data_IF_841655937830
#
_entry.id   IF_841655937830
#
_cell.length_a   1.000
_cell.length_b   1.000
_cell.length_c   1.000
_cell.angle_alpha   90.00
_cell.angle_beta   90.00
_cell.angle_gamma   90.00
#
_symmetry.space_group_name_H-M   'P 1'
#
loop_
_entity.id
_entity.type
_entity.pdbx_description
1 polymer ?
#
# COMPACT_ATOMS: atom_id res chain seq x y z
N UNK A 1 25.66 -22.61 5.55
CA UNK A 1 24.62 -22.21 4.27
C UNK A 1 23.13 -23.18 4.28
N UNK A 2 22.83 -24.22 4.74
CA UNK A 2 21.43 -24.89 3.93
C UNK A 2 20.33 -23.73 4.93
N UNK A 3 20.50 -23.03 5.78
CA UNK A 3 19.40 -22.26 6.90
C UNK A 3 19.15 -21.24 5.87
N UNK A 4 20.30 -20.78 5.46
CA UNK A 4 20.44 -18.94 4.97
C UNK A 4 19.96 -19.35 3.55
N UNK A 5 19.73 -20.38 2.68
CA UNK A 5 19.03 -20.58 1.67
C UNK A 5 17.33 -20.79 1.79
N UNK A 6 16.84 -21.61 2.79
CA UNK A 6 15.56 -22.13 3.54
C UNK A 6 14.55 -20.41 3.68
N UNK A 7 15.83 -20.04 4.27
CA UNK A 7 15.19 -18.24 4.33
C UNK A 7 14.75 -17.43 3.17
N UNK A 8 15.67 -17.60 2.15
CA UNK A 8 15.63 -16.67 0.60
C UNK A 8 14.63 -17.34 0.19
N UNK A 9 14.37 -18.38 -0.13
CA UNK A 9 13.78 -19.27 -0.68
C UNK A 9 12.21 -18.76 -0.22
N UNK A 10 12.03 -18.87 0.87
CA UNK A 10 10.72 -18.43 1.18
C UNK A 10 10.49 -17.32 1.29
N UNK A 11 11.32 -16.17 1.63
CA UNK A 11 10.95 -14.67 1.53
C UNK A 11 10.87 -14.66 -0.39
N UNK A 12 11.24 -15.21 -1.43
CA UNK A 12 10.81 -15.45 -2.52
C UNK A 12 9.55 -16.19 -2.87
N UNK A 13 9.27 -17.08 -2.29
CA UNK A 13 8.02 -17.45 -2.17
C UNK A 13 7.13 -16.55 -1.93
N UNK A 14 7.41 -16.27 -0.47
CA UNK A 14 6.18 -15.34 -0.06
C UNK A 14 5.48 -13.54 -0.72
N UNK A 15 6.86 -13.07 -1.70
CA UNK A 15 6.81 -12.27 -2.43
C UNK A 15 6.26 -12.76 -3.94
N UNK A 16 6.48 -13.94 -4.31
CA UNK A 16 5.75 -14.16 -5.67
C UNK A 16 4.24 -14.45 -5.56
N UNK A 17 3.83 -14.84 -4.24
CA UNK A 17 2.41 -15.29 -4.35
C UNK A 17 1.65 -14.08 -3.62
N UNK A 18 2.09 -13.39 -3.32
CA UNK A 18 1.81 -11.86 -2.45
C UNK A 18 1.40 -11.31 -3.86
N UNK A 19 2.72 -11.06 -4.57
CA UNK A 19 2.89 -10.26 -5.93
C UNK A 19 1.60 -10.96 -7.01
N UNK A 20 1.56 -12.18 -6.65
CA UNK A 20 0.27 -12.56 -7.87
C UNK A 20 -1.10 -12.91 -7.43
N UNK A 21 -0.79 -12.26 -5.70
CA UNK A 21 -2.30 -12.05 -5.24
C UNK A 21 -2.63 -10.22 -5.36
N UNK A 22 -1.96 -9.34 -5.66
CA UNK A 22 -1.68 -7.56 -5.57
C UNK A 22 -2.19 -7.76 -7.25
N UNK A 23 -1.57 -8.65 -8.04
CA UNK A 23 -1.69 -8.57 -9.57
C UNK A 23 -3.50 -8.91 -9.81
N UNK A 24 -3.85 -10.18 -8.96
CA UNK A 24 -5.54 -10.67 -8.81
C UNK A 24 -6.11 -9.41 -8.65
N UNK A 25 -5.72 -9.09 -7.16
CA UNK A 25 -6.84 -7.98 -6.87
C UNK A 25 -6.54 -6.74 -7.77
N UNK A 26 -5.98 -5.95 -8.26
CA UNK A 26 -5.98 -5.36 -8.80
C UNK A 26 -6.55 -5.27 -10.29
N UNK A 27 -6.63 -6.11 -10.88
CA UNK A 27 -7.67 -6.79 -12.23
C UNK A 27 -8.80 -6.92 -11.83
N UNK A 28 -9.21 -7.47 -10.49
CA UNK A 28 -10.79 -7.97 -10.40
C UNK A 28 -11.22 -6.33 -9.24
N UNK A 29 -12.61 -6.45 -9.01
CA UNK A 29 -13.30 -5.63 -8.15
C UNK A 29 -12.66 -5.72 -7.16
N UNK A 30 -11.80 -6.86 -6.42
CA UNK A 30 -11.76 -6.89 -5.12
C UNK A 30 -10.34 -5.99 -4.60
N UNK A 31 -9.59 -5.53 -5.42
CA UNK A 31 -8.64 -4.70 -5.46
C UNK A 31 -8.87 -2.99 -5.09
N UNK A 32 -9.79 -2.58 -5.53
CA UNK A 32 -10.18 -1.51 -5.92
C UNK A 32 -11.80 -1.42 -5.93
N UNK A 33 -12.68 -1.16 -4.81
CA UNK A 33 -13.90 -1.24 -4.83
C UNK A 33 -14.25 0.80 -4.88
N UNK A 34 -15.14 0.35 -6.39
CA UNK A 34 -15.34 1.92 -6.44
C UNK A 34 -16.80 2.16 -6.27
N UNK A 35 -16.51 2.96 -5.53
CA UNK A 35 -18.16 3.61 -4.72
C UNK A 35 -18.14 4.98 -5.28
N UNK A 36 -18.92 5.36 -6.27
CA UNK A 36 -19.28 6.42 -7.35
C UNK A 36 -17.80 7.10 -7.54
N UNK A 37 -17.43 8.24 -7.20
CA UNK A 37 -16.21 8.77 -8.08
C UNK A 37 -14.85 8.23 -7.27
N UNK A 38 -14.80 7.83 -6.16
CA UNK A 38 -13.77 7.55 -5.46
C UNK A 38 -13.26 5.92 -5.03
N UNK A 39 -12.42 5.39 -5.42
CA UNK A 39 -11.85 4.11 -5.39
C UNK A 39 -11.38 3.77 -3.79
N UNK A 40 -12.17 2.86 -3.23
CA UNK A 40 -11.55 2.13 -2.31
C UNK A 40 -10.52 0.94 -2.47
N UNK A 41 -9.08 1.33 -1.75
CA UNK A 41 -7.99 0.16 -2.05
C UNK A 41 -7.73 -0.33 -1.12
N UNK A 42 -7.37 -1.62 -1.51
CA UNK A 42 -7.57 -3.07 -0.93
C UNK A 42 -6.20 -3.55 -0.76
N UNK A 43 -5.58 -2.94 -1.67
CA UNK A 43 -3.98 -3.74 -2.29
C UNK A 43 -2.70 -2.81 -1.13
N UNK A 44 -2.84 -2.54 -0.43
CA UNK A 44 -1.99 -2.33 0.28
C UNK A 44 -2.15 -3.33 1.51
N UNK A 45 -3.48 -4.24 1.72
CA UNK A 45 -3.34 -5.37 2.76
C UNK A 45 -2.20 -6.45 2.37
N UNK A 46 -2.17 -7.09 1.03
CA UNK A 46 -0.60 -7.62 0.78
C UNK A 46 0.38 -7.31 0.74
N UNK A 47 0.95 -5.30 0.54
CA UNK A 47 2.14 -5.12 0.65
C UNK A 47 2.47 -4.92 2.28
N UNK A 48 1.36 -4.88 3.31
CA UNK A 48 1.76 -4.88 4.94
C UNK A 48 1.66 -5.55 5.14
N UNK A 49 1.30 -7.08 4.97
CA UNK A 49 1.40 -8.23 5.25
C UNK A 49 2.87 -8.83 5.24
N UNK A 50 2.96 -9.14 4.15
CA UNK A 50 4.83 -8.61 3.28
C UNK A 50 5.66 -8.07 3.77
N UNK A 51 5.24 -6.94 4.08
CA UNK A 51 6.25 -6.03 4.72
C UNK A 51 6.37 -6.58 6.56
N UNK A 52 5.33 -7.06 7.08
CA UNK A 52 5.14 -7.35 8.44
C UNK A 52 6.13 -8.79 8.54
N UNK A 53 5.65 -10.00 7.56
CA UNK A 53 5.81 -10.97 7.28
C UNK A 53 7.19 -11.62 7.11
N UNK A 54 8.05 -10.81 5.60
CA UNK A 54 8.64 -10.74 5.06
C UNK A 54 9.76 -9.50 5.59
N UNK A 55 9.10 -8.32 6.02
CA UNK A 55 10.44 -7.40 6.34
C UNK A 55 10.30 -6.45 5.62
N UNK A 56 11.54 -5.28 5.80
CA UNK A 56 11.36 -4.19 4.85
C UNK A 56 11.64 -3.84 3.44
N UNK A 57 12.19 -5.08 2.75
CA UNK A 57 13.04 -5.81 1.52
C UNK A 57 11.72 -6.35 0.59
N UNK A 58 11.06 -7.06 1.24
CA UNK A 58 9.90 -7.47 0.98
C UNK A 58 8.79 -6.61 0.89
N UNK A 59 8.15 -5.74 1.67
CA UNK A 59 7.72 -4.75 1.82
C UNK A 59 7.72 -3.53 0.49
N UNK A 60 9.10 -3.53 0.38
CA UNK A 60 9.52 -2.81 -1.12
C UNK A 60 9.42 -2.86 -2.12
N UNK A 61 9.88 -4.50 -2.16
CA UNK A 61 9.28 -4.91 -3.70
C UNK A 61 7.62 -5.08 -3.42
N UNK A 62 6.67 -5.46 -2.92
CA UNK A 62 5.35 -5.34 -3.14
C UNK A 62 4.96 -4.40 -3.29
N UNK A 63 5.69 -2.88 -2.20
CA UNK A 63 4.96 -1.50 -2.88
C UNK A 63 5.23 -1.10 -4.00
N UNK A 64 6.56 -1.59 -4.83
CA UNK A 64 6.50 -1.37 -6.05
C UNK A 64 5.83 -2.08 -7.26
N UNK A 65 5.15 -3.51 -6.69
CA UNK A 65 4.47 -4.14 -7.69
C UNK A 65 2.88 -3.53 -7.25
N UNK A 66 2.27 -2.98 -6.07
CA UNK A 66 1.50 -2.16 -5.96
C UNK A 66 1.51 -1.15 -6.79
N UNK A 67 2.67 -0.51 -6.84
CA UNK A 67 2.93 1.03 -7.92
C UNK A 67 2.59 0.54 -9.18
N UNK A 68 3.19 -0.56 -10.26
CA UNK A 68 3.21 -0.92 -10.93
C UNK A 68 1.50 -0.97 -11.32
N UNK A 69 0.87 -2.07 -10.56
CA UNK A 69 -0.51 -2.00 -10.94
C UNK A 69 -1.17 -0.60 -11.31
N UNK A 70 -0.87 0.34 -9.83
CA UNK A 70 -1.56 1.56 -9.91
C UNK A 70 -1.46 2.40 -11.46
N UNK A 71 -0.21 2.61 -11.66
CA UNK A 71 0.05 3.02 -13.36
C UNK A 71 -0.57 2.76 -14.25
N UNK A 72 -0.31 1.61 -14.20
CA UNK A 72 -1.20 0.63 -15.48
C UNK A 72 -2.34 0.82 -15.65
N UNK A 73 -3.37 0.95 -13.90
CA UNK A 73 -4.40 1.93 -13.98
C UNK A 73 -4.87 3.13 -15.03
N UNK A 74 -3.96 3.69 -14.67
CA UNK A 74 -4.03 5.20 -15.26
C UNK A 74 -4.02 5.20 -16.51
N UNK A 75 -3.78 4.09 -17.37
CA UNK A 75 -3.83 3.81 -19.09
C UNK A 75 -5.68 3.49 -18.88
N UNK A 76 -6.25 4.24 -18.89
CA UNK A 76 -7.85 4.20 -18.87
C UNK A 76 -8.93 3.70 -17.98
N UNK A 77 -7.93 2.66 -16.82
CA UNK A 77 -9.27 1.98 -16.16
C UNK A 77 -9.50 2.79 -14.83
N UNK A 78 -8.97 3.86 -14.39
CA UNK A 78 -9.19 4.49 -13.15
C UNK A 78 -9.01 6.52 -14.09
N UNK A 79 -10.65 7.21 -13.83
CA UNK A 79 -10.33 8.05 -14.32
C UNK A 79 -9.93 9.03 -14.00
N UNK A 80 -9.82 8.88 -12.56
CA UNK A 80 -8.79 9.99 -11.71
C UNK A 80 -7.12 9.84 -12.10
N UNK A 81 -6.52 8.95 -12.51
CA UNK A 81 -5.25 8.58 -12.90
C UNK A 81 -4.90 8.53 -14.27
N UNK A 82 -6.05 8.50 -15.31
CA UNK A 82 -5.93 9.00 -16.33
C UNK A 82 -5.96 10.48 -16.74
N UNK A 83 -7.01 11.33 -15.81
CA UNK A 83 -6.51 12.29 -15.78
C UNK A 83 -5.28 13.08 -15.48
N UNK A 84 -4.62 12.20 -14.35
CA UNK A 84 -3.43 12.97 -13.97
C UNK A 84 -2.05 12.12 -14.88
N UNK A 85 -2.21 11.31 -15.82
CA UNK A 85 -1.28 10.59 -17.03
C UNK A 85 -1.75 11.63 -17.73
N UNK A 86 -2.92 12.00 -18.06
CA UNK A 86 -2.70 12.99 -19.02
C UNK A 86 -2.31 14.61 -19.07
N UNK A 87 -1.95 15.24 -17.82
CA UNK A 87 -1.48 15.91 -17.21
C UNK A 87 -0.06 16.20 -17.30
N UNK A 88 0.19 15.02 -17.12
CA UNK A 88 1.87 14.80 -16.46
C UNK A 88 2.11 13.30 -16.27
N UNK A 89 2.89 12.29 -17.70
CA UNK A 89 2.67 11.30 -17.02
C UNK A 89 4.53 10.77 -16.26
N UNK A 90 4.89 11.55 -16.23
CA UNK A 90 6.51 11.54 -15.17
C UNK A 90 6.08 11.74 -13.92
N UNK A 91 5.34 12.84 -13.70
CA UNK A 91 4.70 12.97 -12.20
C UNK A 91 4.01 11.55 -11.84
N UNK A 92 2.93 11.61 -12.96
CA UNK A 92 2.12 10.00 -12.52
C UNK A 92 2.92 8.86 -12.08
N UNK A 93 3.81 8.38 -12.80
CA UNK A 93 4.42 7.73 -12.45
C UNK A 93 5.08 7.88 -11.36
N UNK A 94 5.70 8.61 -10.63
CA UNK A 94 6.14 9.58 -9.90
C UNK A 94 5.18 8.94 -8.44
N UNK A 95 4.19 9.32 -8.35
CA UNK A 95 3.00 9.47 -7.60
C UNK A 95 2.50 8.18 -7.24
N UNK A 96 2.47 7.24 -8.49
CA UNK A 96 1.99 5.97 -8.37
C UNK A 96 3.24 5.15 -7.69
N UNK A 97 4.23 5.26 -7.93
CA UNK A 97 5.29 4.23 -7.27
C UNK A 97 6.03 4.74 -5.39
N UNK A 98 6.80 5.96 -6.05
CA UNK A 98 7.47 6.47 -5.05
C UNK A 98 6.41 6.29 -3.52
N UNK A 99 5.17 6.93 -3.22
CA UNK A 99 4.48 6.58 -2.16
C UNK A 99 3.97 5.12 -1.71
N UNK A 100 4.00 3.95 -2.52
CA UNK A 100 3.61 2.66 -2.18
C UNK A 100 5.26 2.07 -1.91
N UNK A 101 5.91 2.46 -2.35
CA UNK A 101 7.57 1.65 -2.17
C UNK A 101 7.95 2.39 -0.97
N UNK A 102 7.57 3.75 -0.34
CA UNK A 102 7.91 4.19 0.77
C UNK A 102 7.04 3.73 1.85
N UNK A 103 5.83 3.45 1.79
CA UNK A 103 4.52 2.93 2.59
C UNK A 103 5.56 1.08 2.90
N UNK A 104 5.62 0.43 1.73
CA UNK A 104 5.90 -0.86 2.66
C UNK A 104 7.28 -1.06 2.77
N UNK A 105 8.19 0.31 2.55
CA UNK A 105 9.45 -0.16 3.32
C UNK A 105 9.34 0.37 4.85
N UNK A 106 8.73 1.39 5.24
CA UNK A 106 8.00 2.00 6.55
C UNK A 106 7.11 1.17 6.92
N UNK A 107 6.43 0.15 6.88
CA UNK A 107 6.05 -0.93 7.41
C UNK A 107 7.05 -1.92 8.03
N UNK A 108 7.56 -2.60 7.07
CA UNK A 108 8.21 -3.59 7.54
C UNK A 108 9.48 -2.74 9.10
N UNK A 109 9.62 -1.49 8.73
CA UNK A 109 10.59 -0.86 9.17
C UNK A 109 10.21 -0.49 10.67
N UNK A 110 8.92 -0.34 11.01
CA UNK A 110 7.94 0.05 12.55
C UNK A 110 7.90 -1.30 12.15
N UNK A 111 7.23 -2.05 12.43
CA UNK A 111 7.21 -3.59 12.27
C UNK A 111 8.54 -4.61 12.94
N UNK A 112 9.59 -3.89 12.26
CA UNK A 112 11.04 -4.60 13.31
C UNK A 112 11.73 -3.24 14.05
N UNK A 113 11.19 -2.48 14.98
CA UNK A 113 11.36 -1.96 15.70
C UNK A 113 10.49 -2.65 17.01
N UNK A 114 9.51 -2.85 16.72
CA UNK A 114 8.94 -3.74 17.78
C UNK A 114 9.66 -4.87 17.83
N UNK A 115 10.86 -4.97 17.88
CA UNK A 115 11.71 -6.02 17.68
C UNK A 115 11.06 -6.74 19.38
N UNK A 116 11.74 -8.22 19.30
CA UNK A 116 11.47 -9.23 20.70
C UNK A 116 9.48 -9.71 20.59
N UNK A 117 9.84 -10.92 21.57
CA UNK A 117 8.42 -11.88 21.17
C UNK A 117 7.64 -11.53 22.10
N UNK A 118 7.12 -10.47 22.68
CA UNK A 118 5.99 -9.95 23.80
C UNK A 118 5.29 -8.94 22.96
N UNK A 119 5.59 -8.08 21.96
CA UNK A 119 5.25 -6.97 21.32
C UNK A 119 4.77 -7.88 19.80
N UNK A 120 4.60 -9.04 19.41
CA UNK A 120 4.11 -9.57 18.28
C UNK A 120 2.79 -8.74 17.74
N UNK A 121 1.85 -9.03 18.68
CA UNK A 121 0.25 -8.43 18.58
C UNK A 121 0.21 -7.51 18.00
N UNK A 122 0.55 -6.10 19.15
CA UNK A 122 0.90 -4.53 19.16
C UNK A 122 1.45 -4.07 17.63
N UNK A 123 2.56 -4.82 17.70
CA UNK A 123 3.47 -4.21 16.74
C UNK A 123 2.83 -4.63 15.02
N UNK A 124 1.87 -5.70 15.28
CA UNK A 124 1.55 -6.35 13.79
C UNK A 124 -0.04 -5.41 13.33
N UNK A 125 -0.86 -4.91 15.02
CA UNK A 125 -1.38 -4.39 14.70
C UNK A 125 -1.07 -2.86 14.42
N UNK A 126 -0.40 -2.18 15.16
CA UNK A 126 -0.04 -0.81 14.94
C UNK A 126 0.81 -0.80 13.29
N UNK A 127 1.19 -1.69 12.95
CA UNK A 127 2.31 -1.60 11.76
C UNK A 127 0.84 -1.59 10.68
N UNK A 128 0.09 -2.01 11.00
CA UNK A 128 -1.09 -2.23 9.91
C UNK A 128 -1.68 -1.21 9.97
N UNK A 129 -2.04 -0.79 10.85
CA UNK A 129 -2.91 0.83 10.89
C UNK A 129 -2.07 2.20 10.27
N UNK A 130 -0.61 1.94 10.48
CA UNK A 130 0.56 2.58 9.93
C UNK A 130 0.85 2.66 8.55
N UNK A 131 0.34 1.00 8.25
CA UNK A 131 -0.02 0.75 6.69
C UNK A 131 -0.60 1.85 5.86
N UNK A 132 -2.04 1.75 6.10
CA UNK A 132 -3.11 2.32 5.65
C UNK A 132 -3.20 3.78 5.56
N UNK A 133 -2.76 4.69 6.95
CA UNK A 133 -2.46 5.84 7.40
C UNK A 133 -1.15 6.47 6.12
N UNK A 134 -0.14 5.82 6.47
CA UNK A 134 1.02 6.55 5.48
C UNK A 134 0.48 6.11 3.98
N UNK A 135 0.11 4.87 3.79
CA UNK A 135 -0.23 5.15 2.45
C UNK A 135 -1.00 6.24 1.85
N UNK A 136 -2.42 6.63 2.55
CA UNK A 136 -3.16 8.14 2.41
C UNK A 136 -1.95 9.26 2.57
N UNK A 137 -1.26 9.25 3.64
CA UNK A 137 -0.40 10.79 3.51
C UNK A 137 0.48 10.80 2.53
N UNK A 138 1.45 9.92 2.02
CA UNK A 138 2.19 9.84 0.87
C UNK A 138 1.60 10.26 -0.16
N UNK A 139 0.40 9.32 -0.58
CA UNK A 139 -0.44 9.64 -1.67
C UNK A 139 -0.29 10.92 -1.32
N UNK A 140 -1.64 12.08 -0.84
CA UNK A 140 -1.75 12.77 -1.17
C UNK A 140 -0.84 14.20 -0.76
N UNK A 141 0.27 13.75 -0.18
CA UNK A 141 1.37 14.66 -0.07
C UNK A 141 2.02 14.96 -1.71
N UNK A 142 2.28 13.03 -2.23
CA UNK A 142 2.70 12.94 -3.25
C UNK A 142 2.15 14.37 -4.43
N UNK A 143 0.54 13.88 -4.46
CA UNK A 143 -0.63 14.55 -5.20
C UNK A 143 -0.15 16.21 -5.52
N UNK A 144 -0.23 16.54 -4.08
CA UNK A 144 -0.37 18.42 -3.95
C UNK A 144 1.60 18.38 -4.23
N UNK A 145 2.21 17.85 -4.05
CA UNK A 145 4.11 18.56 -4.61
C UNK A 145 4.03 18.16 -5.91
N UNK A 146 3.26 17.09 -6.54
CA UNK A 146 3.49 17.26 -8.09
C UNK A 146 2.65 17.68 -8.76
N UNK A 147 0.99 18.16 -8.32
CA UNK A 147 -0.54 18.48 -9.23
C UNK A 147 -0.93 20.22 -8.42
N UNK A 148 -0.82 19.98 -7.38
CA UNK A 148 -1.17 21.45 -7.52
C UNK A 148 -1.11 22.40 -7.71
N UNK A 149 -0.60 22.76 -8.82
CA UNK A 149 -0.23 23.58 -9.77
C UNK A 149 -1.04 23.37 -10.98
N UNK A 150 -1.81 22.25 -11.23
CA UNK A 150 -3.04 21.85 -11.75
C UNK A 150 -4.22 22.14 -11.71
N UNK A 151 -4.60 22.80 -13.07
CA UNK A 151 -6.15 23.05 -12.94
C UNK A 151 -7.17 22.07 -12.42
N UNK A 152 -6.66 20.74 -12.86
CA UNK A 152 -7.53 19.73 -12.29
C UNK A 152 -7.50 19.68 -10.60
N UNK A 153 -6.67 19.85 -10.52
CA UNK A 153 -6.48 19.74 -8.85
C UNK A 153 -6.78 20.93 -7.72
N UNK A 154 -6.93 22.07 -8.75
CA UNK A 154 -7.26 23.01 -8.06
C UNK A 154 -8.82 23.36 -8.43
N UNK A 155 -9.77 22.98 -9.03
CA UNK A 155 -10.94 22.51 -9.36
C UNK A 155 -11.59 22.11 -8.24
N UNK A 156 -10.76 21.20 -7.13
CA UNK A 156 -11.17 20.67 -5.92
C UNK A 156 -11.13 21.71 -4.81
N UNK A 157 -10.33 22.54 -4.63
CA UNK A 157 -11.07 23.92 -3.88
C UNK A 157 -9.65 25.12 -4.14
N UNK A 158 -10.18 25.79 -3.58
CA UNK A 158 -8.96 27.23 -3.49
C UNK A 158 -8.08 27.13 -2.67
N UNK A 159 -7.70 26.00 -1.87
CA UNK A 159 -6.85 26.43 -0.68
C UNK A 159 -6.04 24.63 -0.69
N UNK A 160 -4.79 24.16 -0.34
CA UNK A 160 -4.48 23.07 0.36
C UNK A 160 -5.46 21.83 1.07
N UNK A 161 -6.16 22.61 2.00
CA UNK A 161 -6.60 22.01 2.85
C UNK A 161 -8.12 21.96 2.25
N UNK A 162 -9.04 22.46 1.41
CA UNK A 162 -10.03 22.26 0.84
C UNK A 162 -9.81 21.12 -0.29
N UNK A 163 -8.70 20.78 -1.34
CA UNK A 163 -8.16 19.68 -1.76
C UNK A 163 -8.16 18.67 -0.81
N UNK A 164 -7.39 18.86 0.33
CA UNK A 164 -7.38 17.36 1.30
C UNK A 164 -8.57 17.20 1.66
N UNK A 165 -9.36 17.71 1.75
CA UNK A 165 -10.76 17.48 2.43
C UNK A 165 -11.66 17.08 1.26
N UNK A 166 -11.77 17.08 0.08
CA UNK A 166 -12.31 16.17 -1.04
C UNK A 166 -11.65 15.55 -0.72
N UNK A 167 -10.47 15.08 -0.79
CA UNK A 167 -9.79 13.66 -1.52
C UNK A 167 -9.56 12.37 -0.17
N UNK A 168 -9.29 13.10 1.07
CA UNK A 168 -9.44 12.12 2.47
C UNK A 168 -11.22 12.77 2.52
N UNK A 169 -11.56 11.03 2.01
CA UNK A 169 -13.11 11.04 2.65
C UNK A 169 -13.48 9.58 3.34
N UNK A 170 -14.72 9.35 3.85
CA UNK A 170 -15.08 8.26 4.82
C UNK A 170 -14.44 6.95 4.07
N UNK A 171 -13.61 6.90 3.00
CA UNK A 171 -13.39 5.49 2.22
C UNK A 171 -11.57 5.82 2.84
N UNK A 172 -10.78 6.42 3.36
CA UNK A 172 -9.39 6.38 3.65
C UNK A 172 -9.97 5.78 5.15
N UNK A 173 -11.13 5.83 5.67
CA UNK A 173 -11.01 5.54 7.19
C UNK A 173 -10.95 4.08 7.15
N UNK A 174 -12.73 3.89 6.06
CA UNK A 174 -12.27 1.73 5.49
C UNK A 174 -11.26 1.28 5.38
N UNK A 175 -10.46 2.42 4.62
CA UNK A 175 -8.78 1.78 4.37
C UNK A 175 -8.10 1.42 5.63
N UNK A 176 -8.10 2.24 6.15
CA UNK A 176 -7.60 2.26 7.61
C UNK A 176 -8.27 1.32 8.68
N UNK A 177 -9.39 0.75 8.63
CA UNK A 177 -9.95 0.05 9.74
C UNK A 177 -9.66 -1.44 8.93
N UNK A 178 -9.80 -1.71 7.44
CA UNK A 178 -9.52 -2.93 6.72
C UNK A 178 -8.55 -3.35 6.99
N UNK A 179 -7.41 -2.34 6.56
CA UNK A 179 -5.96 -2.66 6.34
C UNK A 179 -5.06 -3.16 8.21
N UNK A 180 -5.88 -2.10 9.15
CA UNK A 180 -5.61 -2.75 10.55
C UNK A 180 -6.19 -4.02 11.21
N UNK A 181 -7.32 -4.64 10.67
CA UNK A 181 -8.47 -5.94 11.38
C UNK A 181 -7.42 -6.53 10.10
N UNK A 182 -7.47 -6.66 8.92
CA UNK A 182 -7.23 -8.02 7.85
C UNK A 182 -6.07 -7.89 7.67
N UNK A 183 -5.25 -6.95 7.92
CA UNK A 183 -3.77 -7.27 7.50
C UNK A 183 -3.02 -7.63 9.01
N UNK A 184 -3.70 -7.33 9.91
CA UNK A 184 -3.38 -7.60 11.56
C UNK A 184 -3.56 -9.19 11.76
N UNK A 185 -4.74 -9.57 11.31
CA UNK A 185 -5.46 -11.17 11.49
C UNK A 185 -4.65 -11.94 10.74
N UNK A 186 -4.31 -11.49 9.33
CA UNK A 186 -3.37 -12.61 8.41
C UNK A 186 -2.44 -12.75 8.42
N UNK A 187 -1.82 -11.22 9.09
CA UNK A 187 -0.26 -11.40 9.59
C UNK A 187 0.38 -11.97 10.73
N UNK A 188 -0.84 -12.19 11.98
CA UNK A 188 -0.36 -12.86 12.81
C UNK A 188 -1.14 -14.64 12.78
N UNK A 189 -1.65 -15.22 11.80
CA UNK A 189 -2.48 -16.11 11.44
C UNK A 189 -0.94 -17.18 10.56
N UNK A 190 -0.33 -15.95 9.76
CA UNK A 190 0.69 -16.02 8.80
C UNK A 190 1.67 -16.75 9.52
N UNK A 191 2.68 -15.51 10.75
CA UNK A 191 3.76 -15.73 11.54
C UNK A 191 3.42 -17.00 12.31
N UNK A 192 2.22 -17.60 12.68
CA UNK A 192 1.87 -18.51 13.52
C UNK A 192 2.29 -19.87 12.92
N UNK A 193 1.48 -19.72 11.38
CA UNK A 193 1.74 -21.15 10.64
C UNK A 193 2.67 -21.02 10.31
N UNK A 194 4.11 -20.42 10.17
CA UNK A 194 5.03 -20.03 9.21
C UNK A 194 6.37 -20.57 10.19
N UNK A 195 6.37 -19.80 11.53
CA UNK A 195 6.91 -20.31 12.25
C UNK A 195 7.36 -21.51 13.34
N UNK A 196 6.32 -22.41 12.56
CA UNK A 196 5.97 -24.05 13.30
C UNK A 196 7.02 -25.01 12.17
N UNK A 197 7.26 -24.36 10.72
CA UNK A 197 7.94 -24.66 9.46
C UNK A 197 9.65 -24.41 9.83
N UNK A 198 10.19 -23.74 10.30
CA UNK A 198 11.37 -23.42 10.42
C UNK A 198 12.06 -23.20 11.79
#
# INVERSE_FOLDING_TARGET
MAVKNKEKIYKLTLTAVLTALIFVMAFTPLGYLKIGTVSITFLMIPVVIGAIVGGPSVGTVLGLMFGATSFIQCFGMDTFGTTLFGINPVYTAIMCFVPRILMGLFCGLIYKAFGKKNYIKTGTALTSFCGGFINTVLFVGALLLLFYNSDYIQSFGNSVIAVISVLITFNAVIEWIACTVIGSAVSIALNKALKKRF
#
